data_IF_333159913147
#
_entry.id   IF_333159913147
#
_cell.length_a   1.000
_cell.length_b   1.000
_cell.length_c   1.000
_cell.angle_alpha   90.00
_cell.angle_beta   90.00
_cell.angle_gamma   90.00
#
_symmetry.space_group_name_H-M   'P 1'
#
loop_
_entity.id
_entity.type
_entity.pdbx_description
1 polymer ?
#
# COMPACT_ATOMS: atom_id res chain seq x y z
N UNK A 1 -29.92 15.77 -5.38
CA UNK A 1 -29.69 14.77 -4.98
C UNK A 1 -28.62 14.25 -5.50
N UNK A 2 -28.75 14.73 -5.70
CA UNK A 2 -28.09 14.12 -5.98
C UNK A 2 -27.32 13.76 -5.88
N UNK A 3 -27.37 14.23 -5.51
CA UNK A 3 -26.48 13.32 -6.02
C UNK A 3 -25.44 12.86 -5.93
N UNK A 4 -25.98 13.22 -5.49
CA UNK A 4 -24.93 12.41 -5.66
C UNK A 4 -25.02 11.95 -5.67
N UNK A 5 -25.04 12.28 -5.60
CA UNK A 5 -24.50 11.35 -6.04
C UNK A 5 -23.67 11.07 -6.39
N UNK A 6 -23.57 11.64 -6.44
CA UNK A 6 -22.88 10.81 -6.59
C UNK A 6 -21.96 10.53 -6.50
N UNK A 7 -22.03 10.63 -5.92
CA UNK A 7 -21.51 10.60 -5.68
C UNK A 7 -21.34 9.32 -5.46
N UNK A 8 -21.12 9.20 -5.69
CA UNK A 8 -21.43 7.86 -5.78
C UNK A 8 -20.01 7.18 -5.99
N UNK A 9 -18.94 7.96 -6.23
CA UNK A 9 -17.65 7.76 -6.47
C UNK A 9 -17.32 7.18 -5.34
N UNK A 10 -17.46 7.77 -4.37
CA UNK A 10 -17.00 7.86 -2.98
C UNK A 10 -17.12 6.08 -2.51
N UNK A 11 -18.46 6.03 -3.00
CA UNK A 11 -18.81 4.34 -2.68
C UNK A 11 -18.31 3.55 -3.29
N UNK A 12 -17.25 4.08 -4.56
CA UNK A 12 -16.78 2.87 -5.54
C UNK A 12 -15.25 2.51 -4.70
N UNK A 13 -14.69 3.29 -3.39
CA UNK A 13 -13.86 2.32 -2.90
C UNK A 13 -13.83 0.94 -2.40
N UNK A 14 -12.66 -0.03 -3.29
CA UNK A 14 -13.18 -1.55 -2.59
C UNK A 14 -13.44 -1.70 -1.18
N UNK A 15 -13.97 -3.16 -0.80
CA UNK A 15 -14.09 -2.91 0.59
C UNK A 15 -12.41 -3.59 1.19
N UNK A 16 -11.84 -3.45 0.63
CA UNK A 16 -10.65 -3.66 0.74
C UNK A 16 -9.53 -2.94 1.93
N UNK A 17 -10.30 -1.42 1.71
CA UNK A 17 -9.85 0.09 2.12
C UNK A 17 -10.52 0.09 3.47
N UNK A 18 -9.38 0.27 4.06
CA UNK A 18 -10.03 0.24 5.62
C UNK A 18 -9.84 1.59 6.44
N UNK A 19 -9.27 2.70 5.50
CA UNK A 19 -9.21 4.17 5.77
C UNK A 19 -9.06 4.56 4.46
N UNK A 20 -9.38 6.50 4.68
CA UNK A 20 -8.92 6.78 3.72
C UNK A 20 -7.09 7.43 3.98
N UNK A 21 -6.63 7.49 2.69
CA UNK A 21 -5.17 8.30 3.26
C UNK A 21 -5.17 9.61 2.40
N UNK A 22 -4.57 9.72 2.70
CA UNK A 22 -4.48 11.66 2.53
C UNK A 22 -3.40 11.66 1.30
N UNK A 23 -3.87 12.16 0.54
CA UNK A 23 -3.03 12.69 -1.12
C UNK A 23 -1.70 12.45 -0.70
N UNK A 24 -0.76 13.78 0.05
CA UNK A 24 0.42 13.93 0.81
C UNK A 24 1.24 12.34 0.93
N UNK A 25 0.42 11.50 2.04
CA UNK A 25 0.80 10.58 2.85
C UNK A 25 1.36 9.20 1.76
N UNK A 26 0.29 9.37 0.55
CA UNK A 26 0.22 8.03 -0.37
C UNK A 26 1.62 8.66 -1.38
N UNK A 27 1.70 10.24 -1.90
CA UNK A 27 2.90 10.30 -2.34
C UNK A 27 4.55 9.52 -1.94
N UNK A 28 4.07 10.19 -0.02
CA UNK A 28 5.42 9.52 0.92
C UNK A 28 5.66 8.21 1.15
N UNK A 29 4.61 7.06 0.65
CA UNK A 29 4.50 6.01 0.38
C UNK A 29 5.46 5.50 -1.24
N UNK A 30 4.78 6.48 -2.19
CA UNK A 30 5.36 6.22 -3.45
C UNK A 30 6.97 6.14 -3.10
N UNK A 31 7.50 7.28 -2.93
CA UNK A 31 8.47 7.66 -2.95
C UNK A 31 9.53 6.98 -1.90
N UNK A 32 8.50 6.39 -0.63
CA UNK A 32 9.51 5.52 0.01
C UNK A 32 9.72 3.90 -0.49
N UNK A 33 9.18 3.86 -1.79
CA UNK A 33 9.03 2.55 -2.53
C UNK A 33 10.40 2.83 -3.39
N UNK A 34 10.16 3.78 -4.38
CA UNK A 34 11.21 4.09 -4.92
C UNK A 34 12.55 4.20 -4.20
N UNK A 35 12.48 4.47 -2.92
CA UNK A 35 14.12 4.77 -2.61
C UNK A 35 14.29 3.50 -1.99
N UNK A 36 13.91 2.84 -1.37
CA UNK A 36 13.50 1.45 -0.56
C UNK A 36 13.91 0.30 -1.80
N UNK A 37 13.55 0.64 -2.98
CA UNK A 37 14.24 0.06 -4.29
C UNK A 37 15.65 0.01 -5.16
N UNK A 38 15.93 1.46 -4.72
CA UNK A 38 16.86 1.47 -4.83
C UNK A 38 18.21 1.46 -3.84
N UNK A 39 17.86 1.49 -2.92
CA UNK A 39 19.10 1.50 -1.41
C UNK A 39 18.47 0.60 -0.43
N UNK A 40 17.79 -0.31 -0.56
CA UNK A 40 16.95 -1.69 0.38
C UNK A 40 16.49 -2.97 -0.51
N UNK A 41 15.53 -3.32 0.01
CA UNK A 41 15.22 -4.51 -0.65
C UNK A 41 13.41 -4.30 -0.53
N UNK A 42 12.72 -4.58 -2.11
CA UNK A 42 11.10 -4.74 -1.46
C UNK A 42 10.63 -5.55 -2.40
N UNK A 43 9.63 -6.30 -2.31
CA UNK A 43 8.66 -7.28 -3.23
C UNK A 43 7.69 -7.04 -4.05
N UNK A 44 7.96 -7.49 -5.18
CA UNK A 44 6.46 -6.57 -6.18
C UNK A 44 5.56 -7.42 -6.19
N UNK A 45 4.29 -7.22 -5.97
CA UNK A 45 3.57 -8.21 -6.65
C UNK A 45 2.70 -9.14 -5.56
N UNK A 46 1.72 -9.36 -5.35
CA UNK A 46 0.81 -9.86 -4.50
C UNK A 46 1.46 -10.92 -4.03
N UNK A 47 1.78 -11.77 -4.54
CA UNK A 47 2.29 -13.42 -4.30
C UNK A 47 3.58 -13.15 -3.16
N UNK A 48 4.16 -12.19 -4.23
CA UNK A 48 5.55 -11.80 -3.30
C UNK A 48 4.96 -10.95 -1.84
N UNK A 49 4.31 -9.99 -1.49
CA UNK A 49 3.93 -9.03 -0.78
C UNK A 49 3.05 -10.48 0.40
N UNK A 50 2.56 -11.06 -0.24
CA UNK A 50 2.08 -12.11 0.66
C UNK A 50 2.86 -13.25 1.56
N UNK A 51 4.00 -13.18 0.67
CA UNK A 51 4.73 -14.50 1.58
C UNK A 51 5.70 -13.90 2.30
N UNK A 52 5.87 -12.36 1.96
CA UNK A 52 6.35 -11.19 2.80
C UNK A 52 6.21 -11.24 4.34
N UNK A 53 4.76 -10.73 4.40
CA UNK A 53 3.80 -10.51 5.61
C UNK A 53 3.88 -12.14 6.18
N UNK A 54 3.55 -13.04 5.48
CA UNK A 54 3.30 -14.26 6.31
C UNK A 54 4.85 -14.78 7.30
N UNK A 55 5.57 -13.89 6.44
CA UNK A 55 7.08 -14.37 6.76
C UNK A 55 7.41 -13.94 7.93
N UNK A 56 6.68 -12.54 8.19
CA UNK A 56 7.00 -11.22 8.93
C UNK A 56 8.19 -10.85 8.67
N UNK A 57 8.40 -10.40 7.35
CA UNK A 57 9.32 -9.86 6.70
C UNK A 57 9.92 -8.20 6.64
N UNK A 58 8.17 -8.27 6.13
CA UNK A 58 8.07 -6.72 5.76
C UNK A 58 7.83 -5.91 6.70
N UNK A 59 8.36 -4.30 6.37
CA UNK A 59 7.86 -3.55 7.17
C UNK A 59 7.14 -2.42 6.88
N UNK A 60 7.00 -2.36 5.78
CA UNK A 60 5.71 -1.60 5.28
C UNK A 60 4.85 -2.47 4.07
N UNK A 61 3.44 -2.31 3.92
CA UNK A 61 3.13 -2.70 3.02
C UNK A 61 2.27 -1.48 2.01
N UNK A 62 2.53 -1.59 0.89
CA UNK A 62 1.55 -0.69 0.00
C UNK A 62 0.48 -1.36 -1.25
N UNK A 63 -0.51 -0.93 -1.20
CA UNK A 63 -1.49 -1.52 -1.91
C UNK A 63 -2.09 -0.57 -2.79
N UNK A 64 -2.73 -0.55 -3.78
CA UNK A 64 -3.31 -0.11 -4.47
C UNK A 64 -4.83 -0.21 -4.19
N UNK A 65 -5.44 0.56 -4.46
CA UNK A 65 -6.66 1.24 -4.49
C UNK A 65 -7.84 0.67 -5.76
N UNK A 66 -7.33 0.71 -6.60
CA UNK A 66 -7.71 0.27 -7.79
C UNK A 66 -7.33 -1.44 -8.46
N UNK A 67 -7.58 -2.34 -7.68
CA UNK A 67 -7.13 -3.80 -8.40
C UNK A 67 -8.58 -3.97 -8.19
N UNK A 68 -8.83 -4.89 -9.40
CA UNK A 68 -10.19 -5.44 -9.70
C UNK A 68 -9.42 -7.09 -10.55
N UNK A 69 -10.03 -7.53 -9.94
CA UNK A 69 -10.91 -7.98 -9.23
C UNK A 69 -10.37 -7.45 -7.67
N UNK A 70 -11.21 -7.36 -6.50
CA UNK A 70 -10.79 -6.85 -5.28
C UNK A 70 -10.12 -8.34 -4.73
N UNK A 71 -10.18 -9.37 -4.55
CA UNK A 71 -10.11 -10.48 -4.21
C UNK A 71 -8.24 -10.82 -4.15
N UNK A 72 -8.12 -9.83 -4.91
CA UNK A 72 -6.42 -9.95 -5.24
C UNK A 72 -5.50 -9.89 -4.07
N UNK A 73 -6.20 -8.63 -3.81
CA UNK A 73 -5.54 -7.96 -2.34
C UNK A 73 -6.21 -7.99 -1.42
N UNK A 74 -7.65 -8.27 -1.10
CA UNK A 74 -8.77 -8.36 -0.13
C UNK A 74 -7.78 -8.71 1.37
N UNK A 75 -7.36 -10.16 1.09
CA UNK A 75 -6.78 -10.50 2.09
C UNK A 75 -5.67 -9.78 2.81
N UNK A 76 -4.91 -9.00 2.05
CA UNK A 76 -3.41 -8.13 2.58
C UNK A 76 -3.77 -7.20 4.21
N UNK A 77 -4.86 -6.65 4.02
CA UNK A 77 -5.35 -5.61 5.10
C UNK A 77 -5.12 -6.79 6.75
N UNK A 78 -6.14 -7.70 6.70
CA UNK A 78 -6.24 -8.79 7.78
C UNK A 78 -5.42 -9.86 8.20
N UNK A 79 -4.14 -9.77 7.15
CA UNK A 79 -2.78 -10.08 7.48
C UNK A 79 -1.93 -9.74 7.80
N UNK A 80 -1.57 -8.38 7.09
CA UNK A 80 -0.96 -7.28 7.94
C UNK A 80 -1.73 -7.09 9.51
N UNK A 81 -2.50 -6.87 9.76
CA UNK A 81 -3.18 -6.78 10.90
C UNK A 81 -2.94 -7.82 11.69
N UNK A 82 -3.00 -8.62 11.56
CA UNK A 82 -2.74 -10.42 12.37
C UNK A 82 -0.84 -10.09 12.92
N UNK A 83 -0.07 -9.72 11.61
CA UNK A 83 1.28 -10.32 11.84
C UNK A 83 1.63 -8.57 12.51
N UNK A 84 0.93 -7.63 12.31
CA UNK A 84 1.13 -6.32 13.02
C UNK A 84 2.05 -5.45 12.23
N UNK A 85 1.96 -5.60 11.04
CA UNK A 85 2.72 -4.90 10.05
C UNK A 85 1.97 -3.55 9.67
N UNK A 86 2.37 -2.56 9.63
CA UNK A 86 1.49 -1.23 9.01
C UNK A 86 1.39 -2.18 7.02
N UNK A 87 0.33 -1.03 7.03
CA UNK A 87 0.05 -0.82 5.68
C UNK A 87 -0.63 0.10 5.50
N UNK A 88 -0.79 0.86 3.84
CA UNK A 88 -1.18 1.96 3.31
C UNK A 88 -1.54 1.94 2.05
N UNK A 89 -2.19 2.46 1.53
CA UNK A 89 -3.20 2.71 0.31
C UNK A 89 -2.21 3.29 -0.50
N UNK A 90 -2.47 3.73 -2.15
CA UNK A 90 -2.26 4.42 -2.68
C UNK A 90 -3.42 4.14 -4.17
N UNK A 91 -3.40 5.14 -4.76
CA UNK A 91 -4.69 5.68 -5.76
C UNK A 91 -4.52 4.81 -6.75
N UNK A 92 -3.63 4.04 -7.43
CA UNK A 92 -2.95 4.19 -8.55
C UNK A 92 -1.97 2.68 -8.74
N UNK A 93 -1.92 1.35 -9.11
CA UNK A 93 -1.52 0.29 -9.36
C UNK A 93 -0.19 0.79 -10.55
N UNK A 94 -0.61 1.52 -11.17
CA UNK A 94 0.36 1.81 -12.09
C UNK A 94 1.23 2.36 -11.85
N UNK A 95 0.52 3.66 -10.92
CA UNK A 95 1.87 4.19 -10.24
C UNK A 95 2.97 3.39 -8.80
N UNK A 96 2.19 2.72 -8.67
CA UNK A 96 2.96 1.71 -8.06
C UNK A 96 4.11 1.24 -7.99
N UNK A 97 3.39 0.60 -9.80
CA UNK A 97 4.28 -0.19 -10.40
C UNK A 97 5.65 0.13 -10.57
N UNK A 98 5.04 1.81 -11.03
CA UNK A 98 6.58 2.50 -11.70
C UNK A 98 7.38 2.79 -10.81
N UNK A 99 6.80 3.21 -9.47
CA UNK A 99 7.31 3.55 -8.17
C UNK A 99 8.32 1.96 -7.75
N UNK A 100 8.48 0.95 -8.32
CA UNK A 100 8.93 -0.39 -7.59
C UNK A 100 9.79 -0.69 -8.85
N UNK A 101 9.80 0.49 -10.44
CA UNK A 101 10.68 -0.06 -11.13
C UNK A 101 10.22 -0.93 -12.48
N UNK A 102 8.89 -1.29 -12.05
CA UNK A 102 8.44 -2.45 -13.43
C UNK A 102 7.81 -1.63 -14.36
N UNK A 103 7.63 -2.24 -15.42
CA UNK A 103 6.69 -1.48 -16.39
C UNK A 103 5.18 -1.61 -16.44
N UNK A 104 4.91 -3.07 -15.87
CA UNK A 104 3.61 -3.29 -15.48
C UNK A 104 3.40 -2.81 -14.34
N UNK A 105 1.54 -2.32 -14.06
CA UNK A 105 1.25 -2.28 -12.89
C UNK A 105 1.39 -3.19 -11.49
N UNK A 106 1.53 -2.72 -10.45
CA UNK A 106 1.66 -3.79 -9.30
C UNK A 106 0.54 -3.42 -8.11
N UNK A 107 0.04 -4.48 -8.37
CA UNK A 107 -1.81 -4.26 -6.94
C UNK A 107 -0.91 -4.27 -5.96
N UNK A 108 0.40 -4.83 -5.33
CA UNK A 108 0.66 -4.39 -3.86
C UNK A 108 2.07 -4.51 -3.76
N UNK A 109 2.63 -4.08 -2.78
CA UNK A 109 4.47 -4.12 -3.26
C UNK A 109 4.78 -4.09 -1.37
N UNK A 110 5.60 -5.37 -0.84
CA UNK A 110 6.07 -4.93 0.40
C UNK A 110 7.94 -4.52 0.27
N UNK A 111 7.92 -3.31 1.47
CA UNK A 111 9.34 -3.12 2.06
C UNK A 111 10.36 -4.17 2.78
N UNK A 112 10.73 -5.03 1.73
CA UNK A 112 11.88 -5.50 3.53
C UNK A 112 12.47 -4.50 4.13
N UNK A 113 13.72 -3.93 3.12
CA UNK A 113 14.55 -3.19 4.11
C UNK A 113 14.87 -1.97 3.04
N UNK A 114 14.09 -0.88 4.08
CA UNK A 114 14.15 0.13 3.64
C UNK A 114 15.15 0.97 3.29
N UNK A 115 16.70 0.65 3.55
CA UNK A 115 17.49 1.11 3.46
C UNK A 115 17.43 2.70 3.78
N UNK A 116 17.57 3.84 3.04
CA UNK A 116 17.39 5.53 3.30
C UNK A 116 16.14 5.69 3.19
N UNK A 117 15.00 5.01 2.97
CA UNK A 117 13.97 5.37 3.17
C UNK A 117 13.58 5.19 4.88
N UNK A 118 14.04 4.32 5.75
CA UNK A 118 13.65 4.23 6.50
C UNK A 118 13.05 4.88 7.72
N UNK A 119 13.30 6.58 7.46
CA UNK A 119 12.69 7.12 8.24
C UNK A 119 11.31 8.21 8.15
N UNK A 120 11.50 7.47 6.42
CA UNK A 120 10.20 7.81 5.67
C UNK A 120 9.38 6.93 6.17
N UNK A 121 9.65 5.80 5.95
CA UNK A 121 8.30 4.44 6.33
C UNK A 121 8.55 4.61 7.84
N UNK A 122 8.76 4.64 8.40
CA UNK A 122 8.38 4.74 10.20
C UNK A 122 7.73 5.99 10.33
N UNK A 123 7.40 6.94 9.68
CA UNK A 123 6.73 8.33 9.24
C UNK A 123 5.02 7.81 9.18
N UNK A 124 5.34 6.93 8.07
CA UNK A 124 4.29 6.72 7.58
C UNK A 124 3.61 5.61 8.52
N UNK A 125 4.24 4.97 8.73
CA UNK A 125 3.54 4.03 9.88
C UNK A 125 3.09 4.38 10.63
N UNK A 126 3.43 6.02 11.41
CA UNK A 126 3.07 6.29 12.58
C UNK A 126 1.77 6.96 11.80
N UNK A 127 2.06 7.64 11.50
CA UNK A 127 0.32 8.11 10.50
C UNK A 127 -0.69 6.76 10.14
N UNK A 128 -0.12 5.79 9.36
CA UNK A 128 -1.04 4.70 9.31
C UNK A 128 -1.58 4.72 10.81
N UNK A 129 -0.70 4.60 11.80
CA UNK A 129 -2.05 3.88 12.91
C UNK A 129 -2.58 4.53 13.48
N UNK A 130 -2.46 6.08 13.36
CA UNK A 130 -3.46 7.33 13.86
C UNK A 130 -4.80 7.07 12.47
N UNK A 131 -4.70 6.63 11.29
CA UNK A 131 -5.96 6.76 10.52
C UNK A 131 -6.13 5.56 10.83
N UNK A 132 -6.20 4.52 11.47
CA UNK A 132 -6.73 3.62 11.61
C UNK A 132 -7.62 3.30 13.14
N UNK A 133 -7.21 4.09 13.82
CA UNK A 133 -8.24 4.44 15.20
C UNK A 133 -9.56 5.16 15.05
#
# INVERSE_FOLDING_TARGET
MNDEVLEGCEMAKPSYVKFEVPKELAEKALEAVEIARDTGRIRKGTNETTKAVERGQAKLVIIAEDVDPEEIVAHLPPLCEEKEIPYIYVPSKKELGAAAGIEVSAASVAIIEPGKARELVEEIAMKVRELMK
#
